data_IF_217786515476
#
_entry.id   IF_217786515476
#
_cell.length_a   1.000
_cell.length_b   1.000
_cell.length_c   1.000
_cell.angle_alpha   90.00
_cell.angle_beta   90.00
_cell.angle_gamma   90.00
#
_symmetry.space_group_name_H-M   'P 1'
#
loop_
_entity.id
_entity.type
_entity.pdbx_description
1 polymer ?
#
# COMPACT_ATOMS: atom_id res chain seq x y z
N UNK A 1 -2.29 -17.34 5.15
CA UNK A 1 -3.95 -16.90 4.83
C UNK A 1 -3.87 -15.46 4.66
N UNK A 2 -4.46 -14.92 3.77
CA UNK A 2 -4.54 -13.62 3.41
C UNK A 2 -5.98 -13.02 4.30
N UNK A 3 -5.97 -12.62 5.61
CA UNK A 3 -7.09 -11.86 6.29
C UNK A 3 -7.88 -10.54 5.33
N UNK A 4 -9.38 -11.09 5.04
CA UNK A 4 -9.72 -9.89 4.50
C UNK A 4 -10.99 -8.86 5.29
N UNK A 5 -10.97 -7.97 5.68
CA UNK A 5 -11.78 -7.27 6.60
C UNK A 5 -12.76 -6.42 5.71
N UNK A 6 -14.59 -6.42 6.32
CA UNK A 6 -15.62 -5.96 6.07
C UNK A 6 -15.56 -4.41 6.17
N UNK A 7 -15.74 -3.43 5.29
CA UNK A 7 -15.67 -1.80 4.99
C UNK A 7 -14.45 -1.47 5.88
N UNK A 8 -14.82 0.06 5.82
CA UNK A 8 -13.90 0.83 6.80
C UNK A 8 -13.10 0.31 7.72
N UNK A 9 -12.36 0.50 8.17
CA UNK A 9 -11.70 -0.15 9.48
C UNK A 9 -11.76 0.94 10.55
N UNK A 10 -11.70 2.22 10.32
CA UNK A 10 -12.20 3.55 11.36
C UNK A 10 -13.51 3.03 12.01
N UNK A 11 -13.35 2.10 13.21
CA UNK A 11 -14.71 2.02 13.66
C UNK A 11 -14.43 2.96 15.00
N UNK A 12 -15.73 3.81 15.40
CA UNK A 12 -15.48 4.77 16.62
C UNK A 12 -15.22 4.31 17.68
N UNK A 13 -15.72 3.00 18.20
CA UNK A 13 -15.36 2.34 19.36
C UNK A 13 -13.57 2.59 19.20
N UNK A 14 -12.84 2.51 18.06
CA UNK A 14 -11.43 2.11 18.40
C UNK A 14 -10.88 3.61 18.19
N UNK A 15 -11.45 4.74 18.55
CA UNK A 15 -11.18 6.37 18.06
C UNK A 15 -10.53 6.84 19.24
N UNK A 16 -9.38 7.31 18.76
CA UNK A 16 -9.15 8.07 20.06
C UNK A 16 -8.69 9.54 20.01
N UNK A 17 -8.22 10.49 20.46
CA UNK A 17 -7.56 11.57 20.10
C UNK A 17 -6.62 12.30 21.16
N UNK A 18 -6.14 12.65 20.89
CA UNK A 18 -4.53 13.35 21.27
C UNK A 18 -3.82 14.20 21.00
N UNK A 19 -3.82 15.46 21.39
CA UNK A 19 -2.71 16.59 21.34
C UNK A 19 -3.46 17.13 19.84
N UNK A 20 -4.85 16.66 19.61
CA UNK A 20 -5.48 17.36 18.26
C UNK A 20 -5.98 16.21 16.88
N UNK A 21 -4.77 15.22 17.61
CA UNK A 21 -4.59 14.00 16.16
C UNK A 21 -5.42 13.10 16.75
N UNK A 22 -6.43 12.87 15.97
CA UNK A 22 -7.17 11.16 16.04
C UNK A 22 -6.67 10.02 14.90
N UNK A 23 -6.43 9.33 15.82
CA UNK A 23 -6.05 7.79 15.80
C UNK A 23 -6.69 6.76 15.95
N UNK A 24 -6.76 5.55 15.75
CA UNK A 24 -7.66 4.19 15.67
C UNK A 24 -6.78 2.96 16.33
N UNK A 25 -7.17 2.51 17.63
CA UNK A 25 -6.20 1.50 18.02
C UNK A 25 -6.78 0.41 16.63
N UNK A 26 -6.05 -0.94 16.59
CA UNK A 26 -5.80 -1.28 15.80
C UNK A 26 -5.41 -2.89 16.42
N UNK A 27 -5.83 -2.44 17.40
CA UNK A 27 -5.29 -4.25 18.51
C UNK A 27 -3.99 -4.61 18.68
N UNK A 28 -3.77 -5.66 19.10
CA UNK A 28 -2.20 -6.32 19.80
C UNK A 28 -1.62 -7.29 18.53
N UNK A 29 -0.63 -7.51 18.27
CA UNK A 29 0.03 -8.17 18.09
C UNK A 29 1.11 -8.80 17.88
N UNK A 30 0.84 -10.38 18.63
CA UNK A 30 2.09 -11.04 18.67
C UNK A 30 3.40 -11.49 17.99
N UNK A 31 4.92 -11.09 17.98
CA UNK A 31 5.66 -11.85 17.04
C UNK A 31 6.86 -12.18 17.88
N UNK A 32 7.23 -12.98 17.87
CA UNK A 32 8.51 -13.83 18.75
C UNK A 32 8.25 -13.67 19.98
N UNK A 33 6.90 -13.74 20.48
CA UNK A 33 7.20 -13.74 21.86
C UNK A 33 6.94 -11.69 22.43
N UNK A 34 7.10 -10.77 22.03
CA UNK A 34 6.81 -9.62 21.99
C UNK A 34 5.67 -9.17 21.81
N UNK A 35 5.39 -8.75 22.41
CA UNK A 35 3.38 -8.00 21.87
C UNK A 35 3.58 -6.26 21.58
N UNK A 36 3.07 -6.28 20.43
CA UNK A 36 3.26 -4.99 19.32
C UNK A 36 1.41 -4.36 19.64
N UNK A 37 1.22 -3.31 19.92
CA UNK A 37 -0.19 -2.63 19.97
C UNK A 37 0.25 -1.50 18.57
N UNK A 38 -0.84 -1.42 17.83
CA UNK A 38 -0.94 -0.69 16.72
C UNK A 38 -1.31 0.61 16.69
N UNK A 39 -1.64 1.58 16.25
CA UNK A 39 -2.10 2.84 16.42
C UNK A 39 -2.53 3.47 14.90
N UNK A 40 -3.47 3.55 13.98
CA UNK A 40 -3.53 3.72 12.81
C UNK A 40 -3.70 5.51 12.89
N UNK A 41 -3.08 6.04 12.51
CA UNK A 41 -2.46 7.59 12.42
C UNK A 41 -3.54 8.26 11.54
N UNK A 42 -4.71 8.81 11.81
CA UNK A 42 -5.55 9.83 10.89
C UNK A 42 -5.26 11.26 10.27
N UNK A 43 -4.94 11.18 8.74
CA UNK A 43 -4.50 12.67 8.31
C UNK A 43 -5.44 12.98 7.47
N UNK A 44 -5.54 14.49 6.93
CA UNK A 44 -5.81 15.02 6.02
C UNK A 44 -5.77 13.87 4.50
N UNK A 45 -6.29 14.88 3.68
CA UNK A 45 -5.92 13.65 2.03
C UNK A 45 -4.12 14.41 2.05
N UNK A 46 -3.76 13.46 1.44
CA UNK A 46 -2.13 14.05 0.96
C UNK A 46 -2.15 14.41 -0.11
N UNK A 47 -1.62 15.36 -0.58
CA UNK A 47 -2.00 16.40 -2.07
C UNK A 47 0.10 15.93 -2.23
N UNK A 48 -0.43 16.12 -4.17
CA UNK A 48 1.27 16.16 -4.65
C UNK A 48 2.29 17.11 -3.79
N UNK A 49 2.98 17.05 -3.50
CA UNK A 49 3.94 17.95 -2.65
C UNK A 49 4.01 18.28 -1.65
N UNK A 50 3.47 17.68 -0.73
CA UNK A 50 3.41 17.95 0.88
C UNK A 50 4.91 17.38 1.06
N UNK A 51 4.58 18.48 2.20
CA UNK A 51 6.15 17.95 3.08
C UNK A 51 5.79 16.96 3.90
N UNK A 52 6.38 14.94 3.89
CA UNK A 52 6.51 14.42 4.36
C UNK A 52 6.54 14.47 5.95
N UNK A 53 7.98 15.41 6.35
CA UNK A 53 8.44 15.34 7.51
C UNK A 53 7.08 16.51 8.36
N UNK A 54 7.01 17.49 7.67
CA UNK A 54 5.90 18.40 8.54
C UNK A 54 4.52 17.40 8.70
N UNK A 55 4.15 16.56 7.53
CA UNK A 55 2.83 15.62 8.04
C UNK A 55 3.28 14.52 9.25
N UNK A 56 4.65 14.09 9.48
CA UNK A 56 4.62 13.56 10.84
C UNK A 56 4.89 14.55 11.46
N UNK A 57 5.42 15.15 11.70
CA UNK A 57 5.75 16.26 12.66
C UNK A 57 4.21 16.80 13.46
N UNK A 58 3.50 16.68 12.80
CA UNK A 58 1.81 17.11 12.85
C UNK A 58 0.96 16.02 13.40
N UNK A 59 1.08 15.14 13.05
CA UNK A 59 0.20 13.87 13.19
C UNK A 59 0.71 12.85 13.70
N UNK A 60 2.45 12.61 13.74
CA UNK A 60 2.75 11.29 14.43
C UNK A 60 3.59 12.17 15.66
N UNK A 61 4.15 12.61 15.27
CA UNK A 61 5.16 12.92 16.80
C UNK A 61 4.24 13.43 17.66
N UNK A 62 3.60 14.35 17.82
CA UNK A 62 2.92 14.09 19.21
C UNK A 62 2.45 12.63 20.14
N UNK A 63 2.09 11.59 19.45
CA UNK A 63 1.68 10.52 19.68
C UNK A 63 2.70 9.50 20.07
N UNK A 64 4.10 9.71 18.89
CA UNK A 64 5.52 9.04 19.09
C UNK A 64 6.05 8.95 20.37
N UNK A 65 5.90 7.43 20.56
CA UNK A 65 7.17 7.53 22.21
C UNK A 65 8.80 6.95 21.51
N UNK A 66 9.32 6.82 22.61
CA UNK A 66 10.83 6.34 21.93
C UNK A 66 10.71 4.87 22.36
N UNK A 67 11.17 4.10 21.04
CA UNK A 67 11.14 2.84 20.68
C UNK A 67 9.68 2.10 19.86
N UNK A 68 9.10 3.08 19.64
CA UNK A 68 7.94 3.28 18.43
C UNK A 68 8.37 2.54 17.56
N UNK A 69 8.10 2.17 16.68
CA UNK A 69 8.12 1.98 15.29
C UNK A 69 6.96 2.63 14.24
N UNK A 70 7.74 3.44 13.74
CA UNK A 70 6.50 3.97 12.71
C UNK A 70 6.54 3.49 11.42
N UNK A 71 5.29 2.66 10.55
CA UNK A 71 5.14 2.78 9.31
C UNK A 71 4.53 3.98 8.60
N UNK A 72 5.17 3.77 7.01
CA UNK A 72 5.02 4.79 6.15
C UNK A 72 4.45 4.43 5.09
N UNK A 73 2.92 4.74 4.72
CA UNK A 73 2.49 4.20 3.44
C UNK A 73 3.21 4.62 2.38
N UNK A 74 3.83 3.58 0.92
CA UNK A 74 4.30 4.10 0.28
C UNK A 74 3.72 5.12 -1.14
N UNK A 75 2.73 5.19 -1.20
CA UNK A 75 1.99 5.64 -2.25
C UNK A 75 1.87 7.39 -1.64
N UNK A 76 2.00 7.68 -0.46
CA UNK A 76 1.71 9.07 0.15
C UNK A 76 3.17 9.58 0.26
N UNK A 77 4.17 8.54 0.45
CA UNK A 77 5.15 9.38 0.40
C UNK A 77 5.68 9.57 -1.24
N UNK A 78 5.02 8.28 -2.38
CA UNK A 78 5.05 8.93 -3.40
C UNK A 78 4.67 10.46 -3.83
N UNK A 79 3.47 10.72 -3.46
CA UNK A 79 2.61 12.01 -3.77
C UNK A 79 3.45 12.79 -3.07
N UNK A 80 3.72 12.81 -1.85
CA UNK A 80 4.96 14.26 -1.01
C UNK A 80 6.07 14.60 -2.15
N UNK A 81 6.89 13.27 -2.39
CA UNK A 81 7.81 13.61 -3.37
C UNK A 81 7.21 13.80 -5.25
N UNK A 82 6.29 14.14 -5.56
CA UNK A 82 5.77 14.29 -6.66
C UNK A 82 6.07 13.24 -7.70
N UNK A 83 6.26 12.45 -7.05
CA UNK A 83 6.41 11.12 -8.01
C UNK A 83 5.29 10.56 -8.40
N UNK A 84 4.72 11.24 -9.72
CA UNK A 84 3.17 11.09 -9.97
C UNK A 84 3.24 10.89 -11.58
N UNK A 85 2.10 10.63 -12.12
CA UNK A 85 2.60 10.67 -13.88
C UNK A 85 0.87 11.36 -14.03
N UNK A 86 0.03 12.18 -14.41
CA UNK A 86 -0.86 12.50 -14.68
C UNK A 86 -1.38 11.70 -16.48
N UNK A 87 -2.60 11.14 -16.44
CA UNK A 87 -3.19 10.04 -17.54
C UNK A 87 -3.08 11.40 -18.73
N UNK A 88 -3.32 12.76 -18.52
CA UNK A 88 -3.33 13.37 -20.16
C UNK A 88 -1.90 14.14 -20.46
N UNK A 89 -0.78 13.50 -20.20
CA UNK A 89 0.84 13.54 -20.23
C UNK A 89 1.49 12.17 -20.89
N UNK A 90 0.49 10.86 -20.72
CA UNK A 90 0.72 9.63 -21.13
C UNK A 90 0.10 9.17 -22.39
N UNK A 91 1.21 9.27 -23.23
CA UNK A 91 0.62 9.12 -24.86
C UNK A 91 0.75 7.59 -25.18
N UNK A 92 -0.50 6.65 -24.89
CA UNK A 92 -1.11 5.81 -25.10
C UNK A 92 -0.43 5.24 -26.94
N UNK A 93 0.75 4.40 -26.79
CA UNK A 93 1.22 4.03 -28.10
C UNK A 93 0.56 2.62 -28.57
N UNK A 94 0.76 2.34 -30.20
CA UNK A 94 0.19 0.93 -30.61
C UNK A 94 0.83 -0.23 -29.58
N UNK A 95 1.85 0.03 -28.95
CA UNK A 95 2.41 -1.67 -28.30
C UNK A 95 1.36 -1.84 -27.16
N UNK A 96 1.18 -0.80 -26.53
CA UNK A 96 0.38 -0.34 -25.47
C UNK A 96 -0.75 -1.31 -25.25
N UNK A 97 -1.56 -0.41 -26.22
CA UNK A 97 -3.04 -0.88 -26.59
C UNK A 97 -3.05 -2.03 -27.39
N UNK A 98 -2.01 -2.58 -27.81
CA UNK A 98 -2.08 -4.04 -28.38
C UNK A 98 -1.79 -5.67 -27.33
N UNK A 99 -0.60 -5.38 -26.82
CA UNK A 99 -0.52 -5.71 -25.17
C UNK A 99 -1.49 -5.87 -24.31
N UNK A 100 -2.46 -5.06 -23.80
CA UNK A 100 -2.65 -4.64 -23.14
C UNK A 100 -4.27 -5.74 -23.47
N UNK A 101 -4.45 -5.97 -24.68
CA UNK A 101 -5.71 -6.54 -24.71
C UNK A 101 -5.58 -8.43 -24.42
N UNK A 102 -4.07 -8.84 -24.28
CA UNK A 102 -3.79 -10.47 -24.06
C UNK A 102 -3.29 -10.00 -22.09
N UNK A 103 -3.05 -9.12 -21.79
CA UNK A 103 -2.53 -8.89 -20.16
C UNK A 103 -4.09 -9.83 -19.69
N UNK A 104 -3.85 -10.23 -18.22
CA UNK A 104 -4.79 -10.99 -17.73
C UNK A 104 -5.07 -9.40 -16.44
N UNK A 105 -6.48 -9.10 -17.07
CA UNK A 105 -7.49 -8.33 -15.40
C UNK A 105 -6.90 -8.99 -14.88
N UNK A 106 -6.42 -8.03 -13.15
CA UNK A 106 -5.96 -8.43 -12.04
C UNK A 106 -7.35 -7.47 -11.41
N UNK A 107 -7.75 -8.71 -10.76
CA UNK A 107 -9.11 -7.84 -9.61
C UNK A 107 -8.34 -7.36 -8.36
N UNK A 108 -7.63 -7.08 -8.11
CA UNK A 108 -6.75 -6.64 -7.15
C UNK A 108 -6.35 -4.72 -7.56
N UNK A 109 -6.32 -4.24 -8.88
CA UNK A 109 -5.94 -3.34 -8.92
C UNK A 109 -6.07 -3.23 -10.53
N UNK A 110 -5.61 -2.43 -11.13
CA UNK A 110 -4.95 -2.15 -12.52
C UNK A 110 -4.14 -2.69 -12.81
N UNK A 111 -4.54 -3.82 -13.43
CA UNK A 111 -3.43 -4.72 -13.99
C UNK A 111 -2.24 -4.18 -15.26
N UNK A 112 -1.62 -4.88 -16.29
CA UNK A 112 -1.44 -4.66 -17.44
C UNK A 112 -2.51 -4.46 -17.97
N UNK A 113 -3.61 -5.03 -18.29
CA UNK A 113 -5.03 -4.60 -18.74
C UNK A 113 -5.09 -3.52 -19.77
N UNK A 114 -4.78 -2.25 -18.40
CA UNK A 114 -4.59 -1.09 -18.54
C UNK A 114 -3.98 -0.13 -19.46
N UNK A 115 -4.12 0.13 -20.49
CA UNK A 115 -3.18 0.46 -21.95
C UNK A 115 -2.43 1.84 -21.05
N UNK A 116 -2.71 2.66 -20.62
CA UNK A 116 -1.72 3.91 -19.90
C UNK A 116 -1.26 3.37 -18.67
N UNK A 117 -1.42 2.08 -17.97
CA UNK A 117 0.18 1.78 -17.07
C UNK A 117 0.45 0.98 -17.87
N UNK A 118 0.33 -0.19 -18.90
CA UNK A 118 1.11 -0.81 -19.68
C UNK A 118 1.93 0.27 -20.77
N UNK A 119 1.54 1.37 -20.66
CA UNK A 119 2.49 2.66 -21.70
C UNK A 119 3.52 2.83 -20.14
N UNK A 120 3.24 3.37 -19.64
CA UNK A 120 3.85 3.65 -18.23
C UNK A 120 5.21 2.66 -17.75
N UNK A 121 4.48 1.52 -17.98
CA UNK A 121 6.03 0.27 -18.03
C UNK A 121 6.83 0.46 -19.18
N UNK A 122 6.15 0.72 -20.44
CA UNK A 122 7.21 0.68 -21.21
C UNK A 122 8.50 2.06 -21.37
N UNK A 123 7.51 2.84 -21.20
CA UNK A 123 8.09 4.09 -20.87
C UNK A 123 9.52 3.96 -20.10
N UNK A 124 9.08 3.61 -18.73
CA UNK A 124 10.35 3.24 -17.38
C UNK A 124 10.75 1.92 -18.24
N UNK A 125 10.64 1.29 -18.70
CA UNK A 125 11.57 0.17 -18.90
C UNK A 125 12.41 -0.22 -20.13
N UNK A 126 11.27 0.14 -21.62
CA UNK A 126 11.49 0.23 -22.85
C UNK A 126 11.06 -0.96 -23.64
N UNK A 127 10.65 -0.97 -24.85
CA UNK A 127 9.77 -1.84 -25.57
C UNK A 127 10.25 -3.24 -25.25
N UNK A 128 11.22 -3.85 -25.47
CA UNK A 128 12.41 -4.75 -25.75
C UNK A 128 12.40 -5.78 -24.57
N UNK A 129 12.36 -4.93 -23.39
CA UNK A 129 12.21 -5.39 -22.00
C UNK A 129 10.91 -5.99 -21.76
N UNK A 130 9.99 -4.91 -21.91
CA UNK A 130 8.73 -5.46 -21.92
C UNK A 130 7.74 -6.27 -22.65
N UNK A 131 8.50 -7.02 -24.09
CA UNK A 131 8.12 -7.66 -24.94
C UNK A 131 8.77 -8.79 -24.44
N UNK A 132 9.58 -9.54 -24.41
CA UNK A 132 10.48 -9.70 -23.76
C UNK A 132 10.13 -10.65 -22.26
N UNK A 133 9.25 -9.73 -21.20
CA UNK A 133 8.73 -9.88 -20.17
C UNK A 133 7.39 -10.74 -20.88
N UNK A 134 6.46 -10.11 -21.66
CA UNK A 134 5.17 -10.64 -22.32
C UNK A 134 5.31 -12.02 -22.59
N UNK A 135 6.36 -11.89 -23.62
CA UNK A 135 6.60 -13.41 -24.13
C UNK A 135 7.39 -14.73 -22.89
N UNK A 136 8.09 -13.98 -22.16
CA UNK A 136 8.44 -15.14 -20.90
C UNK A 136 6.92 -15.43 -19.73
N UNK A 137 6.55 -14.65 -19.87
CA UNK A 137 5.25 -14.64 -18.79
C UNK A 137 3.91 -15.94 -19.68
N UNK A 138 4.11 -15.43 -20.64
CA UNK A 138 3.09 -15.98 -21.65
C UNK A 138 3.61 -17.77 -21.28
N UNK A 139 4.71 -18.11 -21.80
CA UNK A 139 5.45 -19.37 -21.60
C UNK A 139 5.17 -20.00 -20.62
N UNK A 140 5.47 -19.23 -19.53
CA UNK A 140 5.92 -19.51 -17.87
C UNK A 140 4.42 -19.81 -17.79
N UNK A 141 3.18 -19.12 -18.13
CA UNK A 141 1.52 -19.54 -18.07
C UNK A 141 1.13 -20.77 -18.37
N UNK A 142 2.13 -21.47 -19.54
CA UNK A 142 1.54 -22.43 -20.23
C UNK A 142 1.92 -23.69 -19.68
N UNK A 143 2.66 -23.58 -18.73
CA UNK A 143 3.55 -24.44 -17.18
C UNK A 143 3.04 -23.76 -16.05
N UNK A 144 1.96 -23.19 -15.91
CA UNK A 144 1.52 -22.89 -14.37
C UNK A 144 2.25 -22.34 -13.78
N UNK A 145 3.34 -21.32 -14.03
CA UNK A 145 3.81 -20.32 -13.58
C UNK A 145 3.47 -19.20 -13.69
N UNK A 146 2.86 -18.17 -12.77
CA UNK A 146 2.77 -16.60 -12.62
C UNK A 146 3.62 -15.65 -11.75
N UNK A 147 3.33 -14.36 -12.43
CA UNK A 147 4.12 -13.61 -11.84
C UNK A 147 5.65 -13.45 -12.87
N UNK A 148 5.91 -14.26 -14.16
CA UNK A 148 6.90 -14.51 -14.29
C UNK A 148 7.26 -12.35 -15.17
N UNK A 149 6.48 -12.15 -15.57
CA UNK A 149 5.91 -10.94 -16.19
C UNK A 149 6.43 -9.98 -14.97
N UNK A 150 6.22 -9.71 -13.64
CA UNK A 150 7.19 -8.86 -12.82
C UNK A 150 8.04 -8.97 -12.36
N UNK A 151 8.39 -10.28 -12.62
CA UNK A 151 10.25 -10.80 -11.63
C UNK A 151 10.89 -10.30 -12.95
N UNK A 152 10.30 -10.12 -14.27
CA UNK A 152 11.71 -9.53 -15.04
C UNK A 152 11.42 -7.96 -15.06
N UNK A 153 10.37 -7.26 -15.14
CA UNK A 153 10.12 -5.76 -15.02
C UNK A 153 10.50 -5.27 -14.09
N UNK A 154 10.64 -5.63 -13.01
CA UNK A 154 11.20 -5.67 -11.46
C UNK A 154 10.23 -4.69 -10.83
N UNK A 155 10.23 -4.09 -9.60
CA UNK A 155 9.30 -3.14 -9.15
C UNK A 155 8.55 -2.09 -9.11
N UNK A 156 9.58 -1.45 -9.92
CA UNK A 156 9.43 -0.06 -10.25
C UNK A 156 7.74 -0.11 -11.37
N UNK A 157 7.66 -0.94 -11.99
CA UNK A 157 6.37 -1.72 -12.71
C UNK A 157 5.52 -2.09 -12.24
N UNK A 158 5.83 -2.82 -11.03
CA UNK A 158 4.97 -3.95 -10.04
C UNK A 158 4.02 -2.71 -9.16
N UNK A 159 4.81 -1.67 -8.83
CA UNK A 159 4.05 -0.60 -7.88
C UNK A 159 3.68 0.55 -8.70
N UNK A 160 3.85 0.53 -9.70
CA UNK A 160 2.36 1.49 -10.57
C UNK A 160 1.20 1.20 -10.30
N UNK A 161 1.04 2.32 -9.26
CA UNK A 161 -0.29 2.68 -9.16
C UNK A 161 -1.29 3.48 -9.29
N UNK A 162 -2.51 3.65 -9.90
CA UNK A 162 -3.52 4.63 -10.75
C UNK A 162 -4.06 4.60 -11.83
N UNK A 163 -5.23 5.53 -12.34
CA UNK A 163 -5.73 5.40 -13.21
C UNK A 163 -7.12 4.85 -13.20
N UNK A 164 -6.80 4.71 -11.35
CA UNK A 164 -8.67 3.47 -10.80
C UNK A 164 -9.52 4.33 -10.84
N UNK A 165 -11.04 3.90 -11.74
CA UNK A 165 -11.74 4.65 -11.91
C UNK A 165 -13.01 4.30 -10.76
N UNK A 166 -12.50 3.03 -10.08
CA UNK A 166 -13.08 2.74 -8.94
C UNK A 166 -12.27 3.25 -7.87
N UNK A 167 -11.11 3.85 -7.40
CA UNK A 167 -10.83 4.66 -6.22
C UNK A 167 -11.81 5.23 -5.40
N UNK A 168 -12.01 5.05 -4.35
CA UNK A 168 -12.75 6.05 -3.09
C UNK A 168 -12.49 7.74 -3.85
N UNK A 169 -11.17 8.06 -3.95
CA UNK A 169 -10.92 9.46 -4.65
C UNK A 169 -10.91 9.76 -5.70
N UNK A 170 -11.30 10.90 -6.32
CA UNK A 170 -11.07 11.00 -7.54
C UNK A 170 -9.78 11.13 -8.29
N UNK A 171 -9.20 11.96 -7.67
CA UNK A 171 -7.44 11.73 -8.05
C UNK A 171 -6.74 11.37 -8.34
N UNK A 172 -7.20 9.97 -7.80
CA UNK A 172 -6.26 8.48 -8.47
C UNK A 172 -6.76 8.37 -9.89
N UNK A 173 -7.73 8.66 -10.28
CA UNK A 173 -8.38 8.27 -11.92
C UNK A 173 -7.68 8.38 -12.70
N UNK A 174 -7.40 9.66 -12.58
CA UNK A 174 -6.39 10.24 -13.50
C UNK A 174 -4.61 10.77 -13.42
N UNK A 175 -4.53 9.93 -12.09
CA UNK A 175 -3.29 9.96 -11.39
C UNK A 175 -2.27 8.55 -11.45
N UNK A 176 -1.52 8.63 -12.03
CA UNK A 176 -0.61 7.00 -11.61
C UNK A 176 0.49 7.78 -10.48
N UNK A 177 0.96 7.03 -9.73
CA UNK A 177 1.37 7.59 -8.25
C UNK A 177 2.55 6.39 -8.53
N UNK A 178 4.07 6.85 -8.86
CA UNK A 178 5.24 5.49 -8.80
C UNK A 178 5.54 5.58 -7.66
N UNK A 179 6.63 4.22 -7.39
CA UNK A 179 7.49 3.46 -6.23
C UNK A 179 8.03 5.03 -5.68
N UNK A 180 8.45 5.43 -4.80
CA UNK A 180 8.87 6.11 -4.02
C UNK A 180 10.57 6.27 -4.10
N UNK A 181 11.20 7.34 -4.55
CA UNK A 181 12.19 7.31 -4.43
C UNK A 181 13.43 7.45 -3.61
N UNK A 182 14.58 6.70 -3.54
CA UNK A 182 15.26 6.48 -2.07
C UNK A 182 14.57 6.21 -1.57
N UNK A 183 13.95 5.27 -0.80
CA UNK A 183 13.07 5.20 0.34
C UNK A 183 13.75 5.23 1.62
N UNK A 184 15.00 4.19 1.44
CA UNK A 184 15.88 4.33 2.78
C UNK A 184 16.63 5.84 2.98
N UNK A 185 16.77 7.15 2.21
CA UNK A 185 17.00 7.86 2.35
C UNK A 185 15.78 8.83 2.79
N UNK A 186 14.41 8.65 2.87
CA UNK A 186 13.25 8.92 3.19
C UNK A 186 13.34 8.69 4.86
N UNK A 187 13.71 7.32 5.28
CA UNK A 187 13.31 6.91 6.42
C UNK A 187 14.70 7.45 7.33
N UNK A 188 15.63 7.51 6.67
CA UNK A 188 17.37 8.47 7.61
C UNK A 188 16.85 9.96 7.39
N UNK A 189 15.99 10.89 6.67
CA UNK A 189 15.78 11.94 6.58
C UNK A 189 14.79 12.36 7.67
N UNK A 190 13.63 11.29 7.67
CA UNK A 190 12.46 11.52 9.09
C UNK A 190 13.65 11.21 10.40
N UNK A 191 14.53 10.33 10.64
CA UNK A 191 14.90 9.55 11.34
C UNK A 191 15.79 11.08 12.13
N UNK A 192 16.49 11.75 11.49
CA UNK A 192 17.33 13.03 11.09
C UNK A 192 16.73 14.16 12.09
N UNK A 193 15.70 14.48 11.32
CA UNK A 193 14.78 15.63 11.72
C UNK A 193 13.55 15.86 12.78
N UNK A 194 13.44 14.27 12.91
CA UNK A 194 12.46 13.98 13.92
C UNK A 194 12.82 13.06 15.37
N UNK A 195 13.51 12.58 14.56
CA UNK A 195 13.98 11.21 16.02
C UNK A 195 13.16 9.99 15.81
N UNK A 196 12.47 10.05 15.02
CA UNK A 196 11.55 8.82 14.79
C UNK A 196 12.03 7.61 13.93
N UNK A 197 11.97 6.45 14.47
CA UNK A 197 12.36 5.50 13.97
C UNK A 197 11.14 5.03 12.59
N UNK A 198 11.72 4.72 11.85
CA UNK A 198 10.20 4.34 10.62
C UNK A 198 10.76 3.44 9.70
N UNK A 199 10.10 2.78 9.04
CA UNK A 199 10.12 2.01 7.89
C UNK A 199 8.89 2.42 6.77
N UNK A 200 9.66 2.42 5.64
CA UNK A 200 8.48 2.55 4.34
C UNK A 200 8.01 0.91 3.83
N UNK A 201 6.58 0.98 3.62
CA UNK A 201 6.35 0.05 3.24
C UNK A 201 5.17 -0.50 1.77
N UNK A 202 5.38 -1.12 1.10
CA UNK A 202 4.38 -1.66 0.13
C UNK A 202 3.55 -2.08 1.03
N UNK A 203 2.08 -1.88 1.45
CA UNK A 203 1.57 -2.99 2.15
C UNK A 203 0.44 -2.92 1.60
N UNK A 204 -0.39 -4.25 1.63
CA UNK A 204 -1.89 -4.84 1.08
C UNK A 204 -2.66 -6.01 2.20
N UNK A 205 -4.01 -6.38 1.69
CA UNK A 205 -4.03 -7.29 2.43
C UNK A 205 -3.30 -9.21 2.33
N UNK A 206 -2.52 -8.71 1.31
CA UNK A 206 -2.37 -10.38 0.88
C UNK A 206 -0.22 -10.01 1.20
N UNK A 207 0.47 -9.07 1.02
CA UNK A 207 1.66 -8.73 1.24
C UNK A 207 2.53 -7.86 1.73
N UNK A 208 3.07 -7.83 2.71
CA UNK A 208 4.13 -6.57 3.09
C UNK A 208 5.38 -6.69 2.59
N UNK A 209 6.03 -5.84 2.09
CA UNK A 209 7.08 -5.56 1.66
C UNK A 209 7.73 -4.14 2.15
N UNK A 210 9.21 -4.39 2.71
CA UNK A 210 10.05 -3.42 3.48
C UNK A 210 10.57 -2.94 2.45
N UNK A 211 10.36 -1.56 1.70
CA UNK A 211 10.95 -0.64 0.55
C UNK A 211 12.21 0.36 1.20
N UNK A 212 12.35 0.45 2.47
CA UNK A 212 13.03 1.44 3.24
C UNK A 212 13.15 1.15 4.89
N UNK A 213 14.33 1.43 5.27
CA UNK A 213 14.12 1.51 7.14
C UNK A 213 15.00 2.58 7.55
N UNK A 214 14.62 3.38 8.63
CA UNK A 214 15.20 3.99 9.18
C UNK A 214 17.00 3.48 9.81
N UNK A 215 18.01 3.80 9.59
CA UNK A 215 19.23 3.31 10.10
C UNK A 215 19.34 2.83 11.42
N UNK A 216 18.85 3.24 12.54
CA UNK A 216 18.48 2.65 13.95
C UNK A 216 18.13 1.03 13.25
N UNK A 217 17.09 0.74 12.63
CA UNK A 217 16.54 -0.10 12.63
C UNK A 217 16.98 -1.57 11.43
N UNK A 218 18.46 -0.86 10.98
CA UNK A 218 19.07 -1.51 10.10
C UNK A 218 19.57 -3.44 10.57
N UNK A 219 19.48 -3.54 11.80
CA UNK A 219 19.50 -4.79 12.41
C UNK A 219 18.39 -5.66 12.28
N UNK A 220 17.44 -5.13 12.17
CA UNK A 220 16.02 -5.52 12.75
C UNK A 220 15.41 -6.41 11.17
N UNK A 221 15.72 -7.79 10.95
CA UNK A 221 14.75 -8.69 10.11
C UNK A 221 13.49 -7.74 9.46
N UNK A 222 13.67 -7.46 8.30
CA UNK A 222 12.47 -6.93 7.50
C UNK A 222 11.02 -7.90 7.32
N UNK A 223 11.02 -9.45 7.80
CA UNK A 223 10.38 -9.95 7.85
C UNK A 223 9.87 -9.85 9.29
N UNK A 224 10.49 -9.36 10.49
CA UNK A 224 10.08 -9.43 11.56
C UNK A 224 9.01 -8.21 11.69
N UNK A 225 9.61 -7.04 11.10
CA UNK A 225 9.00 -5.91 10.83
C UNK A 225 7.43 -6.07 10.26
N UNK A 226 7.69 -6.44 9.24
CA UNK A 226 6.48 -6.96 8.41
C UNK A 226 5.39 -7.69 8.78
N UNK A 227 6.14 -8.62 9.96
CA UNK A 227 5.33 -9.43 10.72
C UNK A 227 4.13 -8.66 11.81
N UNK A 228 4.59 -7.49 12.12
CA UNK A 228 4.24 -6.82 12.96
C UNK A 228 2.69 -6.15 12.62
N UNK A 229 2.82 -5.75 10.96
CA UNK A 229 1.71 -5.33 10.47
C UNK A 229 1.02 -6.24 9.57
N UNK A 230 1.15 -7.76 9.14
CA UNK A 230 0.97 -8.50 8.72
C UNK A 230 -0.70 -8.27 7.94
N UNK A 231 -1.23 -8.22 8.74
CA UNK A 231 -3.22 -7.83 8.56
C UNK A 231 -3.20 -6.46 7.97
N UNK A 232 -2.41 -5.34 7.46
CA UNK A 232 -2.68 -4.55 7.34
C UNK A 232 -3.14 -3.46 7.64
N UNK A 233 -2.84 -2.84 8.95
CA UNK A 233 -3.58 -2.51 9.56
C UNK A 233 -3.85 -0.48 9.77
N UNK A 234 -3.18 -0.34 8.12
CA UNK A 234 -3.42 0.97 7.51
C UNK A 234 -4.90 0.88 6.79
N UNK A 235 -5.51 0.06 6.29
CA UNK A 235 -6.32 -0.02 5.75
C UNK A 235 -6.21 -0.14 4.12
N UNK A 236 -7.27 -0.11 3.14
CA UNK A 236 -7.06 0.03 1.93
C UNK A 236 -8.26 1.23 1.08
N UNK A 237 -8.69 1.76 1.55
CA UNK A 237 -9.65 2.23 0.84
C UNK A 237 -9.68 3.49 1.84
N UNK A 238 -10.74 4.44 2.48
CA UNK A 238 -10.71 5.78 2.40
C UNK A 238 -10.40 6.36 4.00
N UNK A 239 -9.70 5.05 4.53
CA UNK A 239 -8.93 5.31 5.48
C UNK A 239 -8.64 6.56 5.90
N UNK A 240 -7.92 6.78 5.60
CA UNK A 240 -6.96 8.35 5.36
C UNK A 240 -5.69 8.16 6.39
N UNK A 241 -5.45 6.64 7.04
CA UNK A 241 -4.42 6.36 8.18
C UNK A 241 -3.11 5.37 7.29
N UNK A 242 -2.21 6.43 6.47
CA UNK A 242 -0.89 6.19 6.00
C UNK A 242 -0.25 5.84 6.98
N UNK A 243 -0.42 6.16 8.35
CA UNK A 243 0.68 6.02 9.56
C UNK A 243 0.50 5.11 10.46
N UNK A 244 1.42 4.15 10.63
CA UNK A 244 0.99 3.04 12.10
C UNK A 244 2.07 3.09 12.79
N UNK A 245 1.40 3.33 13.87
CA UNK A 245 3.02 3.70 14.96
C UNK A 245 2.74 2.11 15.27
N UNK A 246 3.51 1.37 15.64
CA UNK A 246 3.78 -0.31 16.45
C UNK A 246 4.66 0.45 17.54
N UNK A 247 3.78 -0.82 18.79
CA UNK A 247 4.46 0.55 19.90
C UNK A 247 4.76 -1.59 20.90
N UNK A 248 5.60 -1.68 21.17
CA UNK A 248 6.01 -2.54 21.81
C UNK A 248 5.52 -2.73 23.75
N UNK A 249 4.71 -2.94 23.72
CA UNK A 249 3.90 -3.02 25.30
C UNK A 249 4.76 -3.83 26.43
N UNK A 250 5.09 -4.89 25.73
CA UNK A 250 5.69 -5.94 26.87
C UNK A 250 4.55 -6.63 27.47
N UNK A 251 4.24 -6.21 28.81
CA UNK A 251 3.80 -7.14 30.10
C UNK A 251 2.38 -6.00 30.43
N UNK A 252 2.28 -4.58 29.61
CA UNK A 252 1.21 -3.83 29.35
C UNK A 252 0.31 -4.14 29.45
N UNK A 253 -0.92 -3.63 30.33
CA UNK A 253 -2.26 -4.12 29.42
C UNK A 253 -2.69 -3.05 28.00
N UNK A 254 -3.35 -3.91 27.34
CA UNK A 254 -3.51 -3.07 26.13
C UNK A 254 -4.82 -2.04 26.12
N UNK A 255 -4.86 -1.30 24.91
CA UNK A 255 -5.86 -0.29 24.97
C UNK A 255 -6.90 -1.21 24.40
N UNK A 256 -8.42 -0.68 25.05
CA UNK A 256 -9.65 -1.68 24.68
C UNK A 256 -9.55 -1.20 23.09
N UNK A 257 -10.10 -2.97 22.42
CA UNK A 257 -10.03 -2.82 20.90
C UNK A 257 -11.26 -3.80 20.73
N UNK A 258 -12.28 -2.90 19.85
CA UNK A 258 -13.46 -3.60 19.12
C UNK A 258 -12.73 -4.20 17.53
N UNK A 259 -12.64 -6.07 17.77
CA UNK A 259 -11.83 -6.37 16.52
C UNK A 259 -13.07 -6.15 15.54
N UNK A 260 -12.32 -6.07 13.61
CA UNK A 260 -12.88 -5.69 13.01
C UNK A 260 -13.50 -7.12 12.39
N UNK A 261 -14.90 -7.20 11.91
CA UNK A 261 -15.03 -8.53 11.18
C UNK A 261 -14.11 -9.02 10.25
N UNK A 262 -13.48 -10.10 10.54
CA UNK A 262 -12.89 -10.69 9.14
C UNK A 262 -13.85 -11.80 8.80
N UNK A 263 -13.65 -11.15 7.22
CA UNK A 263 -14.42 -11.71 6.23
C UNK A 263 -13.29 -13.29 5.68
N UNK A 264 -13.67 -14.72 5.50
CA UNK A 264 -13.25 -15.55 4.70
C UNK A 264 -12.83 -14.89 3.44
N UNK A 265 -11.80 -14.46 3.03
CA UNK A 265 -11.10 -14.44 1.44
C UNK A 265 -11.27 -15.76 0.74
N UNK A 266 -10.74 -15.13 -0.73
CA UNK A 266 -10.44 -16.34 -1.59
C UNK A 266 -9.11 -16.75 -1.47
N UNK A 267 -9.03 -17.63 -1.15
CA UNK A 267 -6.99 -18.59 -1.17
C UNK A 267 -6.59 -18.55 -2.59
N UNK A 268 -7.34 -17.90 -3.90
CA UNK A 268 -6.67 -18.18 -5.01
C UNK A 268 -6.32 -17.20 -5.63
N UNK A 269 -6.09 -16.10 -5.37
CA UNK A 269 -5.27 -14.88 -5.76
C UNK A 269 -6.09 -14.21 -6.21
N UNK A 270 -7.88 -14.41 -6.34
CA UNK A 270 -8.77 -13.28 -6.76
C UNK A 270 -9.29 -12.29 -5.46
N UNK A 271 -9.06 -11.47 -5.54
CA UNK A 271 -9.34 -10.10 -5.07
C UNK A 271 -10.91 -9.68 -5.50
N UNK A 272 -11.41 -8.66 -4.54
CA UNK A 272 -12.64 -7.79 -4.44
C UNK A 272 -12.18 -6.38 -4.42
N UNK A 273 -12.81 -5.67 -5.40
CA UNK A 273 -12.76 -4.13 -5.18
C UNK A 273 -13.99 -4.35 -4.28
N UNK A 274 -13.88 -3.52 -3.45
CA UNK A 274 -14.90 -2.98 -2.26
C UNK A 274 -15.66 -1.89 -3.03
N UNK A 275 -17.10 -2.40 -2.66
CA UNK A 275 -17.67 -1.21 -3.69
C UNK A 275 -18.13 -0.20 -2.67
N UNK A 276 -18.46 1.16 -3.07
CA UNK A 276 -19.13 1.86 -1.68
C UNK A 276 -19.68 1.54 -0.94
N UNK A 277 -20.29 0.25 -0.89
CA UNK A 277 -21.44 -0.52 0.44
C UNK A 277 -20.46 -1.55 0.93
N UNK A 278 -19.30 -1.61 0.84
CA UNK A 278 -18.45 -2.41 1.90
C UNK A 278 -18.78 -4.04 1.81
N UNK A 279 -19.22 -4.57 0.75
CA UNK A 279 -19.67 -5.92 0.26
C UNK A 279 -18.83 -6.51 -0.41
N UNK A 280 -17.75 -7.11 0.26
CA UNK A 280 -16.58 -8.47 -0.55
C UNK A 280 -18.33 -9.35 -1.27
N UNK A 281 -18.44 -9.17 -1.82
CA UNK A 281 -19.57 -11.01 -2.25
C UNK A 281 -18.60 -11.32 -3.68
N UNK A 282 -17.93 -12.69 -3.77
CA UNK A 282 -17.81 -13.25 -4.25
C UNK A 282 -18.78 -14.12 -5.79
N UNK A 283 -19.04 -12.85 -6.63
CA UNK A 283 -19.88 -13.35 -8.01
C UNK A 283 -20.76 -12.73 -8.82
N UNK A 284 -20.76 -11.24 -8.03
CA UNK A 284 -21.96 -10.57 -8.33
C UNK A 284 -21.07 -9.13 -8.68
N UNK A 285 -20.54 -9.61 -10.14
CA UNK A 285 -20.02 -8.09 -11.17
C UNK A 285 -21.81 -7.65 -11.26
N UNK A 286 -21.61 -6.54 -10.92
CA UNK A 286 -22.29 -5.49 -12.17
C UNK A 286 -22.25 -5.39 -13.31
N UNK A 287 -22.93 -5.92 -13.93
CA UNK A 287 -23.29 -5.65 -15.36
C UNK A 287 -23.56 -4.71 -15.81
N UNK A 288 -23.14 -3.55 -15.28
CA UNK A 288 -23.11 -2.50 -15.46
C UNK A 288 -22.30 -1.27 -15.30
N UNK A 289 -20.77 -1.55 -15.45
CA UNK A 289 -19.54 -0.35 -15.41
C UNK A 289 -18.35 -0.51 -16.42
N UNK A 290 -18.72 0.23 -17.51
CA UNK A 290 -17.70 0.44 -18.63
C UNK A 290 -16.88 1.54 -18.68
#
# INVERSE_FOLDING_TARGET
MAIWYEGNRNLSANERQKDGVTYYIRGVREVDGARYERYAVKTHFIERGDDYVEILRRYVLPLYREGDVVTLGEKVISMCQDNTVEKKNVRVGFWARFLSKFATSNHNGIGMDEPYKLQLAIDLKGLPLILWAVFCGGVARLFGKRGVFYKIVGQDVAGIDGFYSHSAFDTYHDLAVLNPKEPEKVCARIREQLGISCVLVDANDIAIEILGKSPDLACVPDEALAERIRDNPAGQDDELTPFIIVRDIGDAEAEPYEPLKAVEGPTDGRFFAFGRDGCPFPGERSKNTY
#
